data_IF_354275592671
#
_entry.id   IF_354275592671
#
_cell.length_a   1.000
_cell.length_b   1.000
_cell.length_c   1.000
_cell.angle_alpha   90.00
_cell.angle_beta   90.00
_cell.angle_gamma   90.00
#
_symmetry.space_group_name_H-M   'P 1'
#
loop_
_entity.id
_entity.type
_entity.pdbx_description
1 polymer ?
#
# COMPACT_ATOMS: atom_id res chain seq x y z
N UNK A 1 22.42 -2.96 -3.32
CA UNK A 1 21.82 -2.14 -3.56
C UNK A 1 21.18 -1.53 -2.06
N UNK A 2 21.95 -0.86 -1.70
CA UNK A 2 21.38 -0.43 0.11
C UNK A 2 21.20 0.90 -0.01
N UNK A 3 19.58 1.20 -0.24
CA UNK A 3 19.30 2.57 0.48
C UNK A 3 19.49 2.93 1.51
N UNK A 4 20.48 3.55 2.20
CA UNK A 4 21.03 4.13 3.46
C UNK A 4 20.57 5.63 2.94
N UNK A 5 19.95 5.98 3.63
CA UNK A 5 19.58 7.29 4.58
C UNK A 5 19.52 8.48 3.42
N UNK A 6 18.51 8.92 3.21
CA UNK A 6 17.76 10.70 3.14
C UNK A 6 17.23 10.83 3.85
N UNK A 7 17.62 11.08 5.32
CA UNK A 7 16.15 11.79 6.56
C UNK A 7 16.61 13.52 6.06
N UNK A 8 15.98 13.71 5.14
CA UNK A 8 15.56 15.68 5.25
C UNK A 8 14.62 15.66 6.01
N UNK A 9 14.50 16.64 7.07
CA UNK A 9 13.36 17.25 7.67
C UNK A 9 12.14 16.99 7.56
N UNK A 10 11.07 16.96 8.35
CA UNK A 10 9.57 16.57 8.91
C UNK A 10 8.90 15.78 7.89
N UNK A 11 8.70 14.67 8.75
CA UNK A 11 7.14 13.61 8.71
C UNK A 11 8.14 12.12 8.48
N UNK A 12 8.69 11.64 9.64
CA UNK A 12 8.93 10.45 9.43
C UNK A 12 8.06 9.05 8.83
N UNK A 13 8.37 8.52 7.23
CA UNK A 13 8.32 7.15 7.40
C UNK A 13 9.17 6.69 6.49
N UNK A 14 10.50 5.96 6.87
CA UNK A 14 11.54 5.33 6.02
C UNK A 14 10.96 3.69 5.91
N UNK A 15 10.68 3.40 4.74
CA UNK A 15 10.75 1.98 3.98
C UNK A 15 12.18 1.76 3.88
N UNK A 16 12.97 0.71 3.79
CA UNK A 16 14.14 0.27 2.82
C UNK A 16 14.13 -0.54 2.48
N UNK A 17 13.63 -0.66 0.91
CA UNK A 17 13.95 -1.76 -0.05
C UNK A 17 14.74 -2.78 0.29
N UNK A 18 15.10 -3.68 1.32
CA UNK A 18 15.91 -4.33 1.86
C UNK A 18 15.67 -5.92 2.05
N UNK A 19 15.63 -7.09 1.35
CA UNK A 19 15.30 -8.22 1.30
C UNK A 19 13.73 -8.65 1.32
N UNK A 20 13.00 -9.61 0.69
CA UNK A 20 11.92 -10.17 0.51
C UNK A 20 11.32 -10.57 1.18
N UNK A 21 11.38 -9.41 2.24
CA UNK A 21 10.11 -9.67 3.37
C UNK A 21 9.63 -8.58 4.26
N UNK A 22 10.14 -7.11 3.42
CA UNK A 22 9.20 -5.68 4.36
C UNK A 22 8.00 -5.88 4.03
N UNK A 23 6.74 -6.40 4.08
CA UNK A 23 5.69 -6.42 4.09
C UNK A 23 4.57 -5.09 4.12
N UNK A 24 4.64 -4.92 3.34
CA UNK A 24 3.41 -3.19 3.26
C UNK A 24 2.44 -3.69 3.89
N UNK A 25 1.77 -2.51 4.97
CA UNK A 25 0.86 -3.09 5.57
C UNK A 25 -0.68 -2.31 5.12
N UNK A 26 -1.44 -3.36 4.36
CA UNK A 26 -2.82 -2.30 4.01
C UNK A 26 -3.34 -1.82 5.30
N UNK A 27 -4.04 -0.90 5.10
CA UNK A 27 -4.58 0.10 6.02
C UNK A 27 -6.05 1.16 5.40
N UNK A 28 -6.85 1.17 6.47
CA UNK A 28 -8.00 1.79 6.23
C UNK A 28 -8.31 2.61 6.94
N UNK A 29 -9.39 3.51 6.62
CA UNK A 29 -10.28 4.15 7.32
C UNK A 29 -11.71 4.42 7.89
N UNK A 30 -11.88 4.46 8.99
CA UNK A 30 -13.42 4.35 8.96
C UNK A 30 -14.30 5.12 8.56
N UNK A 31 -15.38 4.73 8.21
CA UNK A 31 -16.29 5.91 7.27
C UNK A 31 -16.81 7.00 8.47
N UNK A 32 -16.27 8.12 7.77
CA UNK A 32 -16.44 9.63 8.37
C UNK A 32 -15.02 9.77 9.85
N UNK A 33 -14.15 8.91 9.47
CA UNK A 33 -13.01 8.62 10.43
C UNK A 33 -11.78 10.40 9.93
N UNK A 34 -11.17 10.61 10.91
CA UNK A 34 -10.06 11.85 10.56
C UNK A 34 -8.79 11.24 11.76
N UNK A 35 -8.89 10.44 11.51
CA UNK A 35 -7.63 10.10 12.45
C UNK A 35 -7.19 9.00 11.93
N UNK A 36 -5.70 8.54 12.29
CA UNK A 36 -4.88 7.72 11.78
C UNK A 36 -5.47 6.05 10.99
N UNK A 37 -5.02 5.81 10.22
CA UNK A 37 -5.63 4.45 9.32
C UNK A 37 -4.82 3.49 9.94
N UNK A 38 -6.07 2.80 10.23
CA UNK A 38 -5.71 1.54 10.66
C UNK A 38 -5.55 0.37 10.41
N UNK A 39 -4.73 -0.76 10.58
CA UNK A 39 -4.35 -1.77 9.80
C UNK A 39 -5.58 -2.70 9.82
N UNK A 40 -5.46 -3.07 8.02
CA UNK A 40 -6.51 -4.13 8.23
C UNK A 40 -6.09 -5.54 8.56
N UNK A 41 -6.88 -5.74 9.06
CA UNK A 41 -7.00 -7.58 9.26
C UNK A 41 -6.87 -8.32 7.97
N UNK A 42 -7.68 -8.04 6.98
CA UNK A 42 -7.98 -8.77 5.88
C UNK A 42 -6.79 -8.56 4.85
N UNK A 43 -5.84 -7.91 4.75
CA UNK A 43 -4.41 -7.64 3.88
C UNK A 43 -4.70 -8.00 2.91
N UNK A 44 -5.82 -7.06 1.76
CA UNK A 44 -5.59 -7.94 0.64
C UNK A 44 -4.90 -7.46 -0.82
N UNK A 45 -4.37 -6.54 -0.49
CA UNK A 45 -2.88 -6.34 -1.21
C UNK A 45 -1.72 -7.12 -1.07
N UNK A 46 -1.09 -7.77 -1.73
CA UNK A 46 0.19 -8.63 -1.78
C UNK A 46 1.09 -7.40 -2.98
N UNK A 47 2.21 -6.76 -2.29
CA UNK A 47 3.10 -6.17 -3.13
C UNK A 47 4.20 -6.92 -4.34
N UNK A 48 4.37 -7.01 -5.24
CA UNK A 48 4.49 -8.03 -6.28
C UNK A 48 5.89 -7.52 -6.05
N UNK A 49 6.76 -6.07 -6.66
CA UNK A 49 7.70 -5.52 -7.02
C UNK A 49 7.79 -3.92 -6.33
N UNK A 50 8.77 -3.60 -5.95
CA UNK A 50 9.10 -1.88 -5.60
C UNK A 50 10.33 -1.51 -5.74
N UNK A 51 10.54 -0.70 -6.12
CA UNK A 51 11.89 0.04 -7.20
C UNK A 51 12.17 1.57 -7.01
N UNK A 52 13.06 2.12 -6.82
CA UNK A 52 12.87 3.49 -6.71
C UNK A 52 14.58 4.07 -8.34
N UNK A 53 13.90 4.88 -8.74
CA UNK A 53 14.91 5.76 -9.56
C UNK A 53 15.09 6.70 -9.52
N UNK A 54 15.75 7.66 -9.89
CA UNK A 54 16.18 8.86 -9.66
C UNK A 54 14.91 10.30 -9.52
N UNK A 55 13.95 10.40 -10.14
CA UNK A 55 12.63 10.74 -10.44
C UNK A 55 11.08 10.39 -9.86
N UNK A 56 11.27 8.80 -9.47
CA UNK A 56 9.95 8.33 -9.22
C UNK A 56 9.91 7.14 -8.68
N UNK A 57 9.48 6.36 -7.63
CA UNK A 57 9.12 4.86 -6.56
C UNK A 57 8.31 4.43 -7.61
N UNK A 58 8.24 3.14 -7.75
CA UNK A 58 7.40 2.17 -8.90
C UNK A 58 7.14 1.37 -7.40
N UNK A 59 5.62 0.91 -7.38
CA UNK A 59 4.98 -0.01 -6.24
C UNK A 59 3.85 -0.86 -7.63
N UNK A 60 4.61 -1.56 -7.92
CA UNK A 60 3.65 -3.04 -7.97
C UNK A 60 2.67 -4.33 -7.42
N UNK A 61 1.62 -3.99 -7.10
CA UNK A 61 1.17 -4.84 -6.43
C UNK A 61 -0.33 -5.75 -7.18
N UNK A 62 -0.90 -6.52 -6.42
CA UNK A 62 -2.24 -7.25 -6.95
C UNK A 62 -3.49 -6.76 -5.43
N UNK A 63 -4.16 -7.58 -6.41
CA UNK A 63 -5.67 -7.26 -5.23
C UNK A 63 -6.74 -7.86 -6.13
N UNK A 64 -7.71 -8.71 -5.24
CA UNK A 64 -8.87 -9.68 -5.67
C UNK A 64 -9.26 -8.16 -6.64
N UNK A 65 -10.34 -8.16 -7.35
CA UNK A 65 -11.69 -7.00 -7.94
C UNK A 65 -13.23 -7.23 -6.72
N UNK A 66 -12.72 -8.44 -6.25
CA UNK A 66 -14.08 -8.63 -5.20
C UNK A 66 -12.84 -9.52 -4.27
N UNK A 67 -12.66 -8.56 -2.77
CA UNK A 67 -11.97 -9.28 -1.77
C UNK A 67 -13.21 -9.79 -1.00
N UNK A 68 -14.50 -9.51 -0.92
CA UNK A 68 -15.25 -10.30 0.34
C UNK A 68 -15.01 -9.97 1.68
N UNK A 69 -14.17 -8.57 1.91
CA UNK A 69 -14.37 -7.90 2.83
C UNK A 69 -15.16 -6.11 2.56
N UNK A 70 -16.52 -6.66 3.03
CA UNK A 70 -17.66 -5.68 2.87
C UNK A 70 -17.69 -5.10 3.83
N UNK A 71 -16.83 -5.13 4.88
CA UNK A 71 -16.68 -3.70 6.18
C UNK A 71 -15.97 -2.57 5.79
N UNK A 72 -14.79 -3.12 4.64
CA UNK A 72 -13.77 -1.75 4.25
C UNK A 72 -13.51 -1.87 3.18
N UNK A 73 -13.55 -2.64 2.62
CA UNK A 73 -13.24 -3.16 1.11
C UNK A 73 -14.38 -2.49 -0.46
N UNK A 74 -14.34 -1.77 -1.29
CA UNK A 74 -15.30 -1.33 -2.19
C UNK A 74 -14.84 -2.53 -3.13
N UNK A 75 -15.56 -3.43 -3.84
CA UNK A 75 -15.40 -4.14 -5.06
C UNK A 75 -15.28 -3.04 -6.16
N UNK A 76 -14.16 -3.65 -7.47
CA UNK A 76 -14.09 -2.91 -7.94
C UNK A 76 -15.00 -3.08 -9.14
N UNK A 77 -15.95 -3.02 -9.56
CA UNK A 77 -16.97 -3.72 -10.76
C UNK A 77 -16.37 -2.71 -12.02
N UNK A 78 -16.71 -3.94 -13.08
CA UNK A 78 -16.16 -3.39 -14.61
C UNK A 78 -17.51 -2.48 -14.59
N UNK A 79 -17.70 -1.51 -14.93
CA UNK A 79 -18.97 -0.82 -15.26
C UNK A 79 -18.14 -0.53 -16.95
N UNK A 80 -19.98 -1.34 -17.33
CA UNK A 80 -19.44 -1.27 -19.02
C UNK A 80 -18.90 -0.55 -19.78
N UNK A 81 -17.55 -0.71 -20.37
CA UNK A 81 -17.25 -0.14 -21.96
C UNK A 81 -17.98 0.24 -22.80
N UNK A 82 -18.89 1.09 -22.62
CA UNK A 82 -19.89 1.45 -23.71
C UNK A 82 -19.35 2.29 -24.27
#
# INVERSE_FOLDING_TARGET
MLIHDLLGSHHKTTGTFLSESEQCSDRHVKKHGNGEPLVDSSQDYVLLLGYENQTHTVLRFKRKLDTCDVAYDVPITITECT
#
